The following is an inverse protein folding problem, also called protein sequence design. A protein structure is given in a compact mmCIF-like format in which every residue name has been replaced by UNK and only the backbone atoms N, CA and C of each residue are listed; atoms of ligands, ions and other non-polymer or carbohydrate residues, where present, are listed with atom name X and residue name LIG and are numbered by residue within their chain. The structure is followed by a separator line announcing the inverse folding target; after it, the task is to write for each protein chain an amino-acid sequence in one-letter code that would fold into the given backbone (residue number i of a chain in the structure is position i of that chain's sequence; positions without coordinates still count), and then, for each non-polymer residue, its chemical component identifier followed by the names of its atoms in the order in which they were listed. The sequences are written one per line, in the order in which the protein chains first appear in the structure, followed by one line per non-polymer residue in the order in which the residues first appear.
data_IF_426575695527
#
_entry.id   IF_426575695527
#
_cell.length_a   1.000
_cell.length_b   1.000
_cell.length_c   1.000
_cell.angle_alpha   90.00
_cell.angle_beta   90.00
_cell.angle_gamma   90.00
#
_symmetry.space_group_name_H-M   'P 1'
#
loop_
_entity.id
_entity.type
_entity.pdbx_description
1 polymer ?
#
# COMPACT_ATOMS: atom_id res chain seq x y z
N UNK A 1 8.94 -29.52 5.14
CA UNK A 1 9.36 -27.80 4.69
C UNK A 1 8.86 -27.62 3.61
N UNK A 2 8.52 -26.29 3.20
CA UNK A 2 7.93 -25.36 2.59
C UNK A 2 9.21 -25.46 1.27
N UNK A 3 8.91 -25.93 -0.32
CA UNK A 3 9.80 -25.74 -1.40
C UNK A 3 9.88 -24.76 -2.04
N UNK A 4 10.01 -23.28 -1.25
CA UNK A 4 9.25 -22.09 -2.06
C UNK A 4 9.79 -21.37 -3.38
N UNK A 5 11.17 -22.04 -3.56
CA UNK A 5 12.81 -21.76 -4.54
C UNK A 5 12.53 -22.41 -5.69
N UNK A 6 11.92 -24.24 -4.98
CA UNK A 6 11.33 -24.66 -6.68
C UNK A 6 10.29 -24.03 -7.48
N UNK A 7 9.23 -23.49 -6.56
CA UNK A 7 8.02 -22.97 -7.33
C UNK A 7 8.21 -21.28 -7.65
N UNK A 8 9.31 -20.67 -7.48
CA UNK A 8 9.65 -19.35 -7.90
C UNK A 8 8.83 -18.87 -8.98
N UNK A 9 8.40 -19.35 -10.15
CA UNK A 9 7.71 -19.39 -11.47
C UNK A 9 6.49 -18.61 -11.12
N UNK A 10 5.84 -19.60 -10.19
CA UNK A 10 4.37 -19.21 -9.72
C UNK A 10 4.37 -18.30 -9.01
N UNK A 11 4.98 -17.85 -7.99
CA UNK A 11 4.78 -16.76 -7.20
C UNK A 11 5.12 -15.63 -7.76
N UNK A 12 5.77 -15.57 -8.91
CA UNK A 12 6.19 -14.55 -9.67
C UNK A 12 4.58 -14.44 -10.56
N UNK A 13 4.64 -15.45 -11.31
CA UNK A 13 3.09 -15.23 -12.17
C UNK A 13 2.08 -14.76 -11.02
N UNK A 14 1.61 -15.46 -10.28
CA UNK A 14 0.88 -14.75 -9.07
C UNK A 14 0.76 -13.22 -9.07
N UNK A 15 1.77 -12.81 -9.00
CA UNK A 15 2.55 -11.27 -8.39
C UNK A 15 2.17 -10.24 -10.22
N UNK A 16 2.56 -10.98 -10.77
CA UNK A 16 2.96 -10.80 -12.21
C UNK A 16 1.15 -10.44 -12.79
N UNK A 17 0.76 -11.54 -12.40
CA UNK A 17 -1.04 -11.53 -12.68
C UNK A 17 -2.08 -10.26 -11.72
N UNK A 18 -1.87 -10.06 -10.48
CA UNK A 18 -1.95 -8.90 -9.76
C UNK A 18 -1.95 -7.30 -10.69
N UNK A 19 -0.36 -7.29 -10.48
CA UNK A 19 0.09 -6.12 -11.52
C UNK A 19 -0.47 -5.83 -12.32
N UNK A 20 -0.60 -7.04 -13.21
CA UNK A 20 -0.86 -6.52 -14.94
C UNK A 20 -2.59 -6.22 -14.78
N UNK A 21 -3.71 -7.30 -13.93
CA UNK A 21 -4.53 -6.65 -13.53
C UNK A 21 -4.62 -5.26 -13.06
N UNK A 22 -4.33 -5.04 -12.35
CA UNK A 22 -4.34 -3.17 -12.09
C UNK A 22 -4.29 -2.33 -13.10
N UNK A 23 -3.22 -2.60 -13.62
CA UNK A 23 -2.53 -1.85 -14.52
C UNK A 23 -3.50 -1.46 -15.41
N UNK A 24 -4.02 -2.93 -16.48
CA UNK A 24 -5.68 -3.14 -17.17
C UNK A 24 -6.59 -2.14 -16.40
N UNK A 25 -6.74 -2.52 -15.05
CA UNK A 25 -7.86 -1.11 -14.72
C UNK A 25 -7.52 0.61 -14.77
N UNK A 26 -6.31 0.32 -14.58
CA UNK A 26 -5.68 1.62 -14.72
C UNK A 26 -5.78 2.31 -16.05
N UNK A 27 -5.12 1.52 -16.96
CA UNK A 27 -5.48 2.13 -18.38
C UNK A 27 -7.50 2.00 -18.84
N UNK A 28 -7.93 1.52 -18.71
CA UNK A 28 -9.46 1.05 -18.64
C UNK A 28 -9.65 2.26 -18.12
N UNK A 29 -9.57 2.74 -16.56
CA UNK A 29 -10.38 4.06 -16.79
C UNK A 29 -9.90 4.67 -16.53
N UNK A 30 -8.22 4.97 -17.47
CA UNK A 30 -7.87 6.21 -18.03
C UNK A 30 -8.32 6.40 -19.48
N UNK A 31 -8.78 5.32 -20.29
CA UNK A 31 -9.64 5.57 -21.42
C UNK A 31 -11.21 5.99 -21.11
N UNK A 32 -11.84 5.67 -20.05
CA UNK A 32 -13.14 5.56 -20.04
C UNK A 32 -13.58 6.78 -19.14
N UNK A 33 -12.48 7.15 -18.76
CA UNK A 33 -12.97 8.57 -17.21
C UNK A 33 -11.84 9.65 -17.34
N UNK A 34 -10.84 9.37 -18.35
CA UNK A 34 -9.67 10.30 -17.99
C UNK A 34 -8.91 10.14 -16.63
N UNK A 35 -9.17 9.31 -15.86
CA UNK A 35 -8.47 8.84 -14.49
C UNK A 35 -7.94 7.81 -14.53
N UNK A 36 -6.56 7.46 -14.53
CA UNK A 36 -6.13 6.49 -13.63
C UNK A 36 -6.43 6.04 -13.27
N UNK A 37 -6.19 6.46 -12.31
CA UNK A 37 -6.47 6.67 -10.42
C UNK A 37 -7.15 7.75 -10.03
N UNK A 38 -8.29 7.27 -8.75
CA UNK A 38 -8.71 8.50 -8.23
C UNK A 38 -7.83 9.22 -7.36
N UNK A 39 -7.87 10.53 -7.42
CA UNK A 39 -6.66 11.17 -6.21
C UNK A 39 -7.73 12.30 -5.60
N UNK A 40 -7.73 11.73 -4.11
CA UNK A 40 -8.35 12.39 -3.41
C UNK A 40 -8.14 14.21 -3.33
N UNK A 41 -9.35 14.64 -2.41
CA UNK A 41 -9.49 16.42 -2.07
C UNK A 41 -7.93 16.87 -2.02
N UNK A 42 -7.42 15.89 -1.21
CA UNK A 42 -5.88 16.27 -0.62
C UNK A 42 -4.82 16.68 -2.01
N UNK A 43 -5.17 16.33 -2.80
CA UNK A 43 -3.96 16.38 -4.06
C UNK A 43 -4.59 16.89 -5.32
N UNK A 44 -6.51 17.08 -5.55
CA UNK A 44 -6.65 17.98 -6.59
C UNK A 44 -7.54 18.70 -6.27
N UNK A 45 -7.20 19.77 -4.66
CA UNK A 45 -8.64 20.22 -4.12
C UNK A 45 -9.99 19.71 -4.53
N UNK A 46 -10.50 20.90 -3.46
CA UNK A 46 -12.04 20.26 -3.37
C UNK A 46 -12.62 20.86 -1.78
N UNK A 47 -13.65 20.70 -1.76
CA UNK A 47 -14.75 20.70 -0.67
C UNK A 47 -14.46 19.27 0.52
N UNK A 48 -14.70 19.33 1.99
CA UNK A 48 -15.45 17.91 2.88
C UNK A 48 -16.54 18.90 3.55
N UNK A 49 -16.85 17.87 3.92
CA UNK A 49 -18.15 18.17 4.83
C UNK A 49 -18.22 16.61 5.71
N UNK A 50 -18.27 17.10 7.01
CA UNK A 50 -18.68 16.26 8.32
C UNK A 50 -19.31 16.72 8.68
N UNK A 51 -20.45 16.00 8.44
CA UNK A 51 -21.84 16.10 9.63
C UNK A 51 -22.34 14.64 10.55
N UNK A 52 -22.56 15.29 11.80
CA UNK A 52 -22.82 14.61 12.44
C UNK A 52 -24.25 14.16 12.68
N UNK A 53 -25.16 13.22 12.15
CA UNK A 53 -26.68 12.98 11.95
C UNK A 53 -27.24 12.23 13.60
N UNK A 54 -26.44 11.84 14.42
CA UNK A 54 -26.62 11.13 15.26
C UNK A 54 -27.73 10.48 15.58
N UNK A 55 -28.28 9.14 14.76
CA UNK A 55 -29.12 8.21 14.39
C UNK A 55 -28.75 7.57 13.04
N UNK A 56 -29.06 6.26 13.46
CA UNK A 56 -29.04 5.18 12.01
C UNK A 56 -29.24 5.94 10.75
N UNK A 57 -28.57 5.74 9.57
CA UNK A 57 -28.64 6.21 8.38
C UNK A 57 -28.64 5.65 7.23
N UNK A 58 -29.02 5.36 5.94
CA UNK A 58 -28.41 4.70 4.92
C UNK A 58 -27.78 5.25 4.10
N UNK A 59 -26.62 5.06 4.05
CA UNK A 59 -25.60 5.97 2.96
C UNK A 59 -26.28 6.09 1.30
N UNK A 60 -26.74 5.21 0.82
CA UNK A 60 -27.85 5.73 -0.06
C UNK A 60 -28.20 6.79 0.03
N UNK A 61 -29.04 7.29 0.79
CA UNK A 61 -29.87 8.62 1.13
C UNK A 61 -29.33 9.71 1.44
N UNK A 62 -28.20 9.27 1.56
CA UNK A 62 -27.26 10.98 1.29
C UNK A 62 -26.59 11.16 0.52
N UNK A 63 -26.34 9.63 0.11
CA UNK A 63 -25.76 10.01 -1.79
C UNK A 63 -26.75 10.26 -2.65
N UNK A 64 -27.83 10.04 -2.48
CA UNK A 64 -29.31 10.25 -3.24
C UNK A 64 -29.46 12.42 -2.89
N UNK A 65 -29.12 12.63 -1.88
CA UNK A 65 -28.98 13.96 -1.40
C UNK A 65 -28.20 15.30 -2.14
N UNK A 66 -26.72 14.42 -2.02
CA UNK A 66 -25.23 14.60 -2.55
C UNK A 66 -25.39 14.97 -3.98
N UNK A 67 -25.94 14.00 -4.56
CA UNK A 67 -25.78 13.55 -6.36
C UNK A 67 -26.67 14.29 -6.64
N UNK A 68 -27.83 15.51 -5.73
CA UNK A 68 -28.50 16.39 -6.87
C UNK A 68 -27.45 17.85 -7.17
N UNK A 69 -26.44 17.81 -6.48
CA UNK A 69 -25.41 18.92 -6.07
C UNK A 69 -24.49 18.91 -6.84
N UNK A 70 -23.85 17.66 -6.55
CA UNK A 70 -22.31 16.93 -7.30
C UNK A 70 -21.97 15.66 -7.32
N UNK A 71 -21.58 15.42 -8.82
CA UNK A 71 -21.64 14.16 -9.34
C UNK A 71 -20.30 13.24 -8.71
N UNK A 72 -19.47 13.73 -8.52
CA UNK A 72 -18.06 13.51 -8.03
C UNK A 72 -17.83 13.10 -6.82
N UNK A 73 -18.73 12.93 -6.05
CA UNK A 73 -18.67 13.06 -4.88
C UNK A 73 -18.21 11.27 -4.04
N UNK A 74 -17.47 11.45 -2.90
CA UNK A 74 -17.23 10.30 -2.25
C UNK A 74 -18.20 10.28 -0.31
N UNK A 75 -19.09 9.60 -0.32
CA UNK A 75 -19.74 9.43 0.74
C UNK A 75 -19.13 8.77 1.41
N UNK A 76 -18.33 9.14 3.08
CA UNK A 76 -17.74 8.13 3.75
C UNK A 76 -18.85 8.15 5.13
N UNK A 77 -19.27 6.76 5.46
CA UNK A 77 -19.69 6.79 6.46
C UNK A 77 -18.60 6.48 7.75
N UNK A 78 -18.67 7.47 8.75
CA UNK A 78 -17.96 7.36 9.98
C UNK A 78 -18.70 6.78 11.10
N UNK A 79 -18.82 5.34 11.78
CA UNK A 79 -19.89 4.99 12.61
C UNK A 79 -21.08 4.97 11.98
N UNK A 80 -22.06 4.73 13.07
CA UNK A 80 -23.58 4.71 12.26
C UNK A 80 -24.11 5.81 12.46
N UNK A 81 -23.78 7.04 12.81
CA UNK A 81 -24.33 8.45 13.53
C UNK A 81 -23.47 9.61 12.49
N UNK A 82 -22.46 9.32 11.71
CA UNK A 82 -21.51 10.46 11.41
C UNK A 82 -21.21 10.16 9.64
N UNK A 83 -21.31 11.49 8.86
CA UNK A 83 -21.19 10.86 7.33
C UNK A 83 -19.93 12.09 6.91
N UNK A 84 -18.50 11.72 6.44
CA UNK A 84 -18.15 12.51 5.71
C UNK A 84 -18.47 12.45 4.25
N UNK A 85 -18.41 13.60 3.40
CA UNK A 85 -18.70 13.84 2.06
C UNK A 85 -17.37 14.79 1.16
N UNK A 86 -16.92 14.12 0.79
CA UNK A 86 -15.41 14.93 -0.47
C UNK A 86 -16.13 15.06 -1.79
N UNK A 87 -15.92 15.90 -2.41
CA UNK A 87 -15.86 16.37 -3.33
C UNK A 87 -15.08 17.49 -4.49
N UNK A 88 -14.50 17.11 -5.52
CA UNK A 88 -13.60 18.20 -6.24
C UNK A 88 -13.88 19.08 -6.76
N UNK A 89 -15.44 18.81 -6.88
CA UNK A 89 -16.50 19.84 -7.85
C UNK A 89 -17.29 20.47 -6.72
N UNK A 90 -17.55 20.61 -5.25
CA UNK A 90 -18.51 20.83 -4.44
C UNK A 90 -17.91 22.64 -4.57
N UNK A 91 -18.82 23.35 -4.05
CA UNK A 91 -18.53 24.52 -3.57
C UNK A 91 -18.75 24.44 -2.42
N UNK A 92 -18.65 25.95 -1.65
CA UNK A 92 -18.89 26.76 -0.39
C UNK A 92 -20.98 26.65 -0.40
N UNK A 93 -21.32 26.70 -1.43
CA UNK A 93 -22.62 27.32 -2.10
C UNK A 93 -23.49 25.03 -1.64
N UNK A 94 -22.80 24.51 -2.69
CA UNK A 94 -23.14 23.29 -2.58
C UNK A 94 -23.13 22.63 -1.23
N UNK A 95 -22.18 22.60 -0.88
CA UNK A 95 -22.10 22.43 0.47
C UNK A 95 -23.00 22.86 1.89
N UNK A 96 -23.14 24.23 1.59
CA UNK A 96 -24.26 24.70 2.49
C UNK A 96 -25.39 24.21 2.26
N UNK A 97 -25.94 24.18 0.98
CA UNK A 97 -27.15 23.35 -0.18
C UNK A 97 -27.53 22.15 0.56
N UNK A 98 -26.02 21.16 0.77
CA UNK A 98 -26.20 19.77 0.95
C UNK A 98 -26.96 19.32 2.48
N UNK A 99 -25.87 20.63 3.38
CA UNK A 99 -26.48 19.95 4.65
C UNK A 99 -27.60 20.80 5.25
N UNK A 100 -27.96 21.92 4.47
CA UNK A 100 -29.49 22.04 4.38
C UNK A 100 -30.67 21.30 4.31
N UNK A 101 -30.47 20.26 3.21
CA UNK A 101 -31.48 18.90 2.93
C UNK A 101 -31.07 18.00 3.45
N UNK A 102 -29.96 18.11 4.03
CA UNK A 102 -29.56 16.86 5.70
C UNK A 102 -30.46 17.45 6.74
N UNK A 103 -30.28 18.88 6.99
CA UNK A 103 -31.09 19.15 8.23
C UNK A 103 -32.57 19.02 8.02
N UNK A 104 -33.26 19.32 6.80
CA UNK A 104 -34.46 19.08 6.58
C UNK A 104 -34.70 17.65 6.90
N UNK A 105 -34.27 16.67 6.57
CA UNK A 105 -34.54 15.33 6.36
C UNK A 105 -34.18 14.41 7.64
N UNK A 106 -33.41 14.89 8.49
CA UNK A 106 -32.77 14.07 9.43
C UNK A 106 -33.01 15.15 11.04
N UNK A 107 -33.92 16.28 10.24
CA UNK A 107 -34.27 17.26 11.57
C UNK A 107 -32.81 17.72 12.48
N UNK A 108 -31.39 18.03 11.97
CA UNK A 108 -30.56 18.19 12.51
C UNK A 108 -30.23 20.09 13.23
N UNK A 109 -29.59 19.99 13.41
CA UNK A 109 -29.32 21.52 14.63
C UNK A 109 -28.28 21.94 13.83
N UNK A 110 -27.69 22.75 13.69
CA UNK A 110 -26.25 23.75 13.12
C UNK A 110 -25.15 23.44 13.84
N UNK A 111 -25.36 22.76 14.77
CA UNK A 111 -24.27 21.93 15.44
C UNK A 111 -23.88 20.62 15.04
N UNK A 112 -24.89 20.02 14.16
CA UNK A 112 -24.40 19.10 13.63
C UNK A 112 -23.37 19.24 12.37
N UNK A 113 -23.05 19.80 11.58
CA UNK A 113 -21.67 20.20 10.78
C UNK A 113 -20.88 20.24 11.64
N UNK A 114 -19.72 19.37 12.12
CA UNK A 114 -18.81 19.06 12.53
C UNK A 114 -17.81 19.90 12.03
N UNK A 115 -17.15 19.98 10.58
CA UNK A 115 -16.62 20.80 10.13
C UNK A 115 -16.73 20.90 8.09
N UNK A 116 -16.68 21.51 8.03
CA UNK A 116 -16.31 22.43 6.75
C UNK A 116 -14.81 22.89 6.49
N UNK A 117 -14.29 22.01 5.29
CA UNK A 117 -12.85 22.02 5.01
C UNK A 117 -12.73 22.23 3.76
N UNK A 118 -12.02 23.06 2.73
CA UNK A 118 -11.47 23.90 1.63
C UNK A 118 -10.06 23.24 1.31
N UNK A 119 -9.94 22.56 0.44
CA UNK A 119 -8.29 22.27 0.13
C UNK A 119 -8.24 23.18 -1.32
N UNK A 120 -7.58 23.84 -1.28
CA UNK A 120 -6.78 24.74 -2.82
C UNK A 120 -6.09 23.76 -3.57
N UNK A 121 -6.15 24.14 -4.76
CA UNK A 121 -5.67 23.41 -6.22
C UNK A 121 -4.15 23.81 -6.03
N UNK A 122 -3.84 24.73 -5.43
CA UNK A 122 -2.30 24.88 -5.15
C UNK A 122 -1.64 23.46 -3.87
N UNK A 123 -2.75 23.81 -2.90
CA UNK A 123 -2.40 23.58 -1.81
C UNK A 123 -1.94 21.40 -1.91
N UNK A 124 -2.70 21.18 -2.56
CA UNK A 124 -3.01 19.73 -3.10
C UNK A 124 -1.84 19.66 -4.16
N UNK A 125 -1.02 20.39 -5.35
CA UNK A 125 0.02 20.43 -5.91
C UNK A 125 1.20 20.13 -4.96
N UNK A 126 1.55 21.37 -3.82
CA UNK A 126 2.37 21.19 -2.82
C UNK A 126 2.40 20.32 -2.47
N UNK A 127 1.34 19.50 -2.17
CA UNK A 127 1.50 17.97 -1.24
C UNK A 127 1.57 17.03 -1.92
N UNK A 128 1.43 16.95 -3.22
CA UNK A 128 2.20 15.96 -4.15
C UNK A 128 2.95 16.04 -4.04
N UNK A 129 4.19 16.70 -4.19
CA UNK A 129 5.52 17.37 -4.33
C UNK A 129 5.95 16.70 -2.94
N UNK A 130 5.70 17.03 -1.96
CA UNK A 130 6.22 16.62 -0.51
C UNK A 130 5.97 15.65 -0.62
N UNK A 131 5.02 14.92 -0.69
CA UNK A 131 4.67 12.98 -0.43
C UNK A 131 5.64 12.28 -1.74
N UNK A 132 6.25 13.02 -2.67
CA UNK A 132 6.93 11.92 -3.43
C UNK A 132 8.37 12.47 -2.90
N UNK A 133 8.48 13.54 -2.40
CA UNK A 133 9.99 13.74 -1.70
C UNK A 133 10.37 13.05 -0.89
N UNK A 134 9.43 13.11 0.66
CA UNK A 134 9.11 12.54 1.29
C UNK A 134 9.33 10.63 1.33
N UNK A 135 8.78 10.28 0.07
CA UNK A 135 8.90 8.67 -0.59
C UNK A 135 10.00 8.85 -0.80
N UNK A 136 10.88 9.70 -1.79
CA UNK A 136 12.11 9.44 -2.32
C UNK A 136 13.78 9.26 -1.30
N UNK A 137 13.22 10.76 -0.68
CA UNK A 137 14.57 10.42 0.67
C UNK A 137 13.89 9.46 1.31
N UNK A 138 12.79 8.17 1.99
CA UNK A 138 13.06 7.20 2.44
C UNK A 138 13.44 5.76 1.82
N UNK A 139 13.44 6.28 0.25
CA UNK A 139 13.81 5.08 -0.07
C UNK A 139 15.82 4.87 -0.65
N UNK A 140 15.69 6.43 -0.49
CA UNK A 140 17.43 6.71 -0.39
C UNK A 140 17.93 5.82 1.15
N UNK A 141 17.33 6.31 2.04
CA UNK A 141 17.90 6.17 3.54
C UNK A 141 17.75 4.01 3.36
N UNK A 142 16.23 3.54 2.94
CA UNK A 142 16.68 2.22 3.27
C UNK A 142 17.94 1.76 1.90
N UNK A 143 18.30 2.48 1.24
CA UNK A 143 18.91 1.84 0.29
C UNK A 143 20.71 1.98 0.97
N UNK A 144 20.78 3.23 1.36
CA UNK A 144 22.09 3.56 2.33
C UNK A 144 22.32 2.37 3.46
N UNK A 145 21.30 2.61 4.10
CA UNK A 145 21.11 1.27 5.15
C UNK A 145 21.22 -0.08 4.62
N UNK A 146 20.68 -0.71 3.50
CA UNK A 146 20.87 -1.80 2.94
C UNK A 146 21.99 -2.44 2.42
N UNK A 147 22.41 -1.09 1.72
CA UNK A 147 24.17 -1.11 1.36
C UNK A 147 25.12 -1.28 2.19
N UNK A 148 24.95 -0.76 3.41
CA UNK A 148 25.88 -0.80 4.71
C UNK A 148 25.78 -1.78 5.41
N UNK A 149 24.36 -2.44 5.70
CA UNK A 149 24.69 -3.67 6.24
C UNK A 149 24.28 -4.77 5.65
N UNK A 150 24.38 -5.25 4.12
CA UNK A 150 24.30 -6.51 3.48
C UNK A 150 24.66 -6.33 2.26
N UNK A 151 25.17 -7.21 1.73
CA UNK A 151 25.95 -7.36 0.59
C UNK A 151 24.54 -7.09 -0.73
N UNK A 152 25.19 -6.46 -1.68
CA UNK A 152 24.64 -5.97 -2.91
C UNK A 152 22.92 -6.52 -3.63
N UNK A 153 23.77 -7.80 -3.45
CA UNK A 153 22.48 -9.05 -3.93
C UNK A 153 21.40 -8.79 -3.11
N UNK A 154 21.60 -8.92 -1.65
CA UNK A 154 20.34 -8.53 -0.87
C UNK A 154 19.51 -7.48 -0.86
N UNK A 155 20.37 -6.40 -1.25
CA UNK A 155 19.98 -4.98 -1.57
C UNK A 155 19.19 -4.96 -2.50
N UNK A 156 19.30 -5.38 -3.67
CA UNK A 156 18.41 -5.24 -4.70
C UNK A 156 17.67 -6.34 -4.74
N UNK A 157 17.53 -7.25 -4.29
CA UNK A 157 16.47 -8.06 -4.19
C UNK A 157 15.15 -7.17 -3.49
N UNK A 158 15.54 -6.84 -2.01
CA UNK A 158 14.47 -6.15 -1.23
C UNK A 158 14.15 -4.79 -1.80
N UNK A 159 14.42 -3.97 -2.98
CA UNK A 159 14.37 -3.01 -3.42
C UNK A 159 13.32 -3.60 -4.29
N UNK A 160 13.05 -4.33 -5.08
CA UNK A 160 12.51 -5.19 -6.14
C UNK A 160 11.13 -5.58 -5.41
N UNK A 161 11.34 -6.13 -4.08
CA UNK A 161 10.34 -6.36 -3.27
C UNK A 161 9.36 -5.28 -2.90
N UNK A 162 10.40 -4.39 -2.24
CA UNK A 162 9.50 -2.82 -2.25
C UNK A 162 8.94 -2.12 -2.72
N UNK A 163 9.63 -2.43 -4.46
CA UNK A 163 8.43 -2.03 -5.59
C UNK A 163 7.45 -2.91 -6.07
N UNK A 164 7.42 -4.29 -6.02
CA UNK A 164 6.29 -4.95 -5.76
C UNK A 164 5.37 -4.41 -5.17
N UNK A 165 5.59 -4.23 -3.64
CA UNK A 165 4.78 -4.05 -2.76
C UNK A 165 3.72 -2.85 -3.00
N UNK A 166 4.63 -1.69 -3.21
CA UNK A 166 3.76 -0.70 -4.20
C UNK A 166 2.95 -0.43 -5.32
N UNK A 167 3.52 -1.90 -5.99
CA UNK A 167 2.75 -2.08 -7.27
C UNK A 167 1.49 -2.67 -6.99
N UNK A 168 1.63 -3.80 -6.24
CA UNK A 168 0.63 -4.41 -5.54
C UNK A 168 -0.62 -3.24 -4.93
N UNK A 169 -0.24 -2.63 -4.46
CA UNK A 169 -1.36 -1.73 -3.38
C UNK A 169 -1.98 -0.95 -4.12
N UNK A 170 -0.76 -0.18 -5.21
CA UNK A 170 -1.52 0.54 -6.19
C UNK A 170 -2.66 -0.08 -6.87
N UNK A 171 -2.40 -1.70 -7.43
CA UNK A 171 -2.67 -1.81 -8.01
C UNK A 171 -4.53 -2.53 -7.40
N UNK A 172 -4.57 -2.72 -5.97
CA UNK A 172 -5.94 -3.13 -5.37
C UNK A 172 -6.69 -2.01 -5.43
N UNK A 173 -5.75 -0.76 -4.81
CA UNK A 173 -6.47 1.13 -5.28
C UNK A 173 -7.27 1.36 -6.62
N UNK A 174 -6.58 0.84 -7.73
CA UNK A 174 -7.16 1.03 -9.26
C UNK A 174 -7.99 0.41 -9.26
N UNK A 175 -8.44 -1.33 -8.98
CA UNK A 175 -9.49 -1.96 -9.25
C UNK A 175 -10.68 -1.61 -8.04
N UNK A 176 -10.23 -1.34 -7.36
CA UNK A 176 -11.74 -0.86 -6.22
C UNK A 176 -11.65 0.28 -6.37
N UNK A 177 -11.13 1.57 -6.84
CA UNK A 177 -11.66 2.41 -7.66
C UNK A 177 -11.38 3.16 -6.00
N UNK A 178 -10.38 2.93 -5.21
CA UNK A 178 -10.04 3.74 -3.63
C UNK A 178 -9.29 5.17 -4.17
N UNK A 179 -9.87 6.29 -3.61
CA UNK A 179 -9.20 7.45 -4.02
C UNK A 179 -7.69 7.74 -2.93
N UNK A 180 -6.35 8.19 -3.67
CA UNK A 180 -5.55 8.56 -3.18
C UNK A 180 -5.57 9.61 -2.68
N UNK A 181 -5.16 9.69 -1.01
CA UNK A 181 -4.78 10.63 -0.09
C UNK A 181 -3.79 11.02 0.52
N UNK A 182 -3.83 12.19 1.35
CA UNK A 182 -2.55 12.35 2.35
C UNK A 182 -2.59 11.17 3.31
N UNK A 183 -3.59 10.40 4.14
CA UNK A 183 -3.29 9.24 4.96
C UNK A 183 -2.56 8.18 3.59
N UNK A 184 -2.95 7.77 2.71
CA UNK A 184 -2.87 6.95 1.67
C UNK A 184 -0.65 7.20 1.65
N UNK A 185 -0.18 7.76 1.41
CA UNK A 185 1.09 8.26 1.63
C UNK A 185 1.82 8.15 3.00
N UNK A 186 1.22 8.10 3.88
CA UNK A 186 1.72 8.08 5.73
C UNK A 186 1.41 6.47 5.44
N UNK A 187 0.28 5.75 4.83
CA UNK A 187 0.03 4.48 4.93
C UNK A 187 1.36 3.29 4.20
N UNK A 188 1.56 3.99 3.14
CA UNK A 188 2.58 3.39 2.10
C UNK A 188 4.22 3.60 2.70
N UNK A 189 4.64 5.05 3.25
CA UNK A 189 5.75 4.66 4.33
C UNK A 189 6.13 3.99 4.99
N UNK A 190 4.83 3.75 5.91
CA UNK A 190 4.86 3.05 7.11
C UNK A 190 4.99 1.44 6.30
N UNK A 191 4.39 0.91 5.25
CA UNK A 191 4.77 -0.54 4.75
C UNK A 191 5.88 -0.86 4.00
N UNK A 192 6.11 0.42 3.83
CA UNK A 192 7.59 0.16 3.02
C UNK A 192 8.86 0.02 4.52
N UNK A 193 8.65 0.47 5.58
CA UNK A 193 9.14 0.52 6.42
C UNK A 193 9.16 -1.27 7.13
N UNK A 194 7.93 -1.48 7.89
CA UNK A 194 7.27 -2.70 7.89
C UNK A 194 7.55 -4.13 6.88
N UNK A 195 7.70 -3.76 5.41
CA UNK A 195 8.09 -4.76 4.73
C UNK A 195 9.74 -5.03 4.80
N UNK A 196 10.55 -4.19 4.81
CA UNK A 196 11.35 -4.20 5.33
C UNK A 196 12.10 -4.74 6.00
N UNK A 197 11.40 -4.56 7.31
CA UNK A 197 11.86 -5.23 8.61
C UNK A 197 11.59 -6.92 7.99
N UNK A 198 10.69 -7.52 8.15
CA UNK A 198 10.48 -8.83 7.50
C UNK A 198 11.34 -9.24 6.23
N UNK A 199 11.80 -8.83 5.36
CA UNK A 199 12.92 -8.90 4.85
C UNK A 199 14.19 -8.87 5.20
N UNK A 200 14.22 -8.42 6.22
CA UNK A 200 15.84 -8.07 6.68
C UNK A 200 16.10 -9.65 7.57
N UNK A 201 14.82 -9.78 8.35
CA UNK A 201 14.52 -10.77 9.34
C UNK A 201 15.37 -11.77 8.25
N UNK A 202 14.28 -12.53 7.46
CA UNK A 202 14.10 -13.52 6.60
C UNK A 202 16.26 -13.53 5.71
N UNK A 203 16.78 -11.93 5.37
CA UNK A 203 18.01 -12.35 4.92
C UNK A 203 19.15 -12.78 6.02
N UNK A 204 19.00 -12.47 7.24
CA UNK A 204 19.65 -12.28 8.07
C UNK A 204 20.10 -13.96 8.70
N UNK A 205 18.78 -14.62 8.43
CA UNK A 205 18.89 -15.64 8.83
C UNK A 205 19.47 -16.67 7.04
N UNK A 206 18.94 -16.19 5.98
CA UNK A 206 20.07 -17.02 4.91
C UNK A 206 21.39 -16.63 4.98
N UNK A 207 21.92 -14.97 5.43
CA UNK A 207 23.31 -15.07 5.75
C UNK A 207 23.97 -15.99 6.77
N UNK A 208 23.40 -16.36 8.28
CA UNK A 208 23.93 -16.81 9.10
C UNK A 208 23.91 -18.48 8.72
N UNK A 209 22.48 -18.79 8.00
CA UNK A 209 22.59 -20.31 7.80
C UNK A 209 23.90 -20.57 6.42
N UNK A 210 24.02 -19.85 5.40
CA UNK A 210 25.03 -19.69 4.68
C UNK A 210 26.50 -19.93 5.05
N UNK A 211 26.67 -19.10 6.45
CA UNK A 211 28.38 -19.20 7.26
C UNK A 211 27.98 -20.48 7.70
N UNK A 212 27.20 -21.21 8.42
CA UNK A 212 26.74 -22.61 9.17
C UNK A 212 26.94 -23.94 8.65
N UNK A 213 26.31 -23.88 7.43
CA UNK A 213 25.97 -24.95 6.47
C UNK A 213 26.19 -24.54 4.74
N UNK A 214 27.81 -24.74 5.27
CA UNK A 214 28.52 -24.16 3.88
C UNK A 214 28.63 -25.65 2.71
N UNK A 215 28.07 -26.38 3.06
CA UNK A 215 27.66 -27.68 2.03
C UNK A 215 26.41 -27.64 1.26
N UNK A 216 25.57 -27.36 2.04
CA UNK A 216 24.18 -26.89 1.61
C UNK A 216 24.24 -25.63 -0.09
N UNK A 217 23.41 -26.51 -0.93
CA UNK A 217 23.23 -25.58 -2.17
C UNK A 217 22.38 -24.21 -1.80
N UNK A 218 22.92 -22.87 -2.78
CA UNK A 218 22.19 -21.51 -2.24
C UNK A 218 20.72 -22.04 -1.97
N UNK A 219 19.86 -22.72 -3.08
CA UNK A 219 18.07 -23.02 -3.04
C UNK A 219 17.95 -24.15 -1.27
N UNK A 220 19.07 -24.50 -0.82
CA UNK A 220 18.70 -25.03 0.15
C UNK A 220 18.87 -24.42 1.43
N UNK A 221 19.61 -23.79 1.19
CA UNK A 221 19.90 -23.00 2.37
C UNK A 221 18.83 -21.58 2.39
N UNK A 222 18.20 -21.02 1.18
CA UNK A 222 17.17 -20.28 1.30
C UNK A 222 15.99 -20.69 1.74
N UNK A 223 15.43 -21.94 0.96
CA UNK A 223 14.26 -22.62 2.08
C UNK A 223 14.66 -22.96 2.98
N UNK A 224 15.84 -23.70 3.43
CA UNK A 224 15.89 -23.73 5.34
C UNK A 224 15.48 -22.22 6.07
N UNK A 225 16.04 -21.24 5.47
CA UNK A 225 15.98 -20.18 6.35
C UNK A 225 14.42 -19.62 6.20
N UNK A 226 13.93 -19.85 5.19
CA UNK A 226 12.71 -19.01 4.86
C UNK A 226 11.96 -20.02 5.88
N UNK A 227 12.19 -21.22 6.14
CA UNK A 227 11.28 -22.26 6.88
C UNK A 227 11.57 -22.13 8.30
N UNK A 228 12.47 -21.56 8.82
CA UNK A 228 12.94 -21.12 10.21
C UNK A 228 12.56 -19.70 10.62
N UNK A 229 12.41 -19.00 10.04
CA UNK A 229 11.92 -17.57 9.98
C UNK A 229 10.08 -17.47 9.67
N UNK A 230 9.72 -17.99 9.39
CA UNK A 230 8.32 -18.24 8.67
C UNK A 230 7.00 -18.31 10.03
N UNK A 231 7.63 -19.00 10.95
CA UNK A 231 6.34 -18.94 11.92
C UNK A 231 6.51 -17.44 12.75
N UNK A 232 7.69 -17.23 12.45
CA UNK A 232 7.66 -15.39 13.04
C UNK A 232 7.56 -14.35 12.00
N UNK A 233 7.24 -14.54 11.08
CA UNK A 233 6.94 -13.63 9.92
C UNK A 233 5.18 -13.60 9.85
N UNK A 234 4.77 -14.99 10.09
CA UNK A 234 3.33 -15.29 10.15
C UNK A 234 2.46 -14.15 11.36
N UNK A 235 3.48 -14.77 12.45
CA UNK A 235 2.78 -14.08 13.94
C UNK A 235 2.76 -12.40 13.85
N UNK A 236 4.38 -11.99 13.82
CA UNK A 236 4.46 -10.52 13.29
C UNK A 236 2.98 -9.86 12.47
N UNK A 237 2.71 -10.54 11.35
CA UNK A 237 1.67 -10.28 10.41
C UNK A 237 0.70 -10.46 10.92
N UNK A 238 0.18 -11.19 11.38
CA UNK A 238 -1.23 -11.65 12.22
C UNK A 238 -1.52 -10.34 13.16
N UNK A 239 -0.73 -10.06 14.44
CA UNK A 239 -0.58 -9.11 15.28
C UNK A 239 -0.99 -7.94 14.57
N UNK A 240 -0.53 -7.51 13.97
CA UNK A 240 -0.51 -6.26 12.94
C UNK A 240 -1.58 -6.21 11.82
N UNK A 241 -1.95 -6.97 11.94
CA UNK A 241 -3.05 -7.49 10.76
C UNK A 241 -4.49 -7.26 11.85
N UNK A 242 -4.55 -7.84 13.11
CA UNK A 242 -5.44 -7.56 14.24
C UNK A 242 -5.51 -6.57 14.31
N UNK A 243 -4.50 -5.62 14.54
CA UNK A 243 -4.53 -4.42 15.51
C UNK A 243 -5.14 -2.95 14.26
N UNK A 244 -4.33 -3.54 13.25
CA UNK A 244 -5.05 -2.23 12.63
C UNK A 244 -6.94 -2.65 11.32
N UNK A 245 -6.84 -3.66 11.53
CA UNK A 245 -8.07 -3.97 11.02
C UNK A 245 -9.37 -3.78 12.73
N UNK A 246 -8.90 -3.78 13.69
CA UNK A 246 -9.57 -3.59 14.86
C UNK A 246 -9.56 -2.14 14.96
N UNK A 247 -8.83 -1.32 14.41
CA UNK A 247 -8.84 0.55 14.35
C UNK A 247 -9.41 0.98 12.92
N UNK A 248 -9.41 -0.44 12.03
CA UNK A 248 -10.31 0.34 10.83
C UNK A 248 -12.21 0.17 11.17
N UNK A 249 -12.28 -0.98 11.75
CA UNK A 249 -13.77 -0.97 12.41
C UNK A 249 -14.08 -0.41 13.37
N UNK A 250 -13.50 -0.16 14.09
CA UNK A 250 -14.06 0.79 15.25
C UNK A 250 -13.45 2.22 15.33
N UNK A 251 -12.66 2.58 14.72
CA UNK A 251 -12.10 3.88 13.97
C UNK A 251 -12.25 4.25 13.21
N UNK A 252 -13.61 5.20 12.28
CA UNK A 252 -13.86 5.54 11.05
C UNK A 252 -12.99 6.48 10.30
N UNK A 253 -12.69 7.19 10.82
CA UNK A 253 -11.78 8.62 10.81
C UNK A 253 -10.39 8.29 10.80
N UNK A 254 -9.77 6.97 11.01
CA UNK A 254 -8.62 6.90 10.28
C UNK A 254 -8.65 5.33 9.38
N UNK A 255 -9.67 5.18 8.87
CA UNK A 255 -9.85 4.29 7.66
C UNK A 255 -9.33 4.28 6.60
N UNK A 256 -9.10 5.47 5.83
CA UNK A 256 -8.11 5.72 4.77
C UNK A 256 -6.96 5.49 5.28
N UNK A 257 -6.22 5.81 6.15
CA UNK A 257 -4.95 5.34 6.57
C UNK A 257 -4.77 3.68 6.87
N UNK A 258 -5.51 3.01 7.04
CA UNK A 258 -5.90 1.56 7.50
C UNK A 258 -5.88 0.83 6.30
N UNK A 259 -6.80 1.18 5.32
CA UNK A 259 -6.65 0.68 4.23
C UNK A 259 -5.34 0.10 3.27
N UNK A 260 -4.21 1.32 2.96
CA UNK A 260 -3.09 0.65 2.39
C UNK A 260 -2.69 -0.57 3.66
N UNK A 261 -2.53 0.21 4.72
CA UNK A 261 -1.76 -0.75 5.68
C UNK A 261 -2.09 -1.85 5.63
N UNK A 262 -3.47 -2.77 5.49
CA UNK A 262 -4.18 -3.59 5.32
C UNK A 262 -3.57 -4.56 4.13
N UNK A 263 -3.47 -3.94 2.94
CA UNK A 263 -3.23 -4.59 1.65
C UNK A 263 -1.63 -4.77 1.94
N UNK A 264 -0.66 -3.65 1.94
CA UNK A 264 0.29 -4.03 2.14
C UNK A 264 0.88 -4.87 2.96
N UNK A 265 1.02 -4.58 4.63
CA UNK A 265 1.22 -5.76 5.18
C UNK A 265 1.15 -7.34 4.23
N UNK A 266 0.16 -7.29 3.54
CA UNK A 266 0.33 -8.62 3.38
C UNK A 266 1.19 -9.05 2.44
N UNK A 267 0.70 -8.12 1.37
CA UNK A 267 1.73 -8.14 0.18
C UNK A 267 3.79 -8.07 0.89
N UNK A 268 3.70 -7.15 2.27
CA UNK A 268 5.19 -6.92 2.54
C UNK A 268 5.70 -8.94 2.83
N UNK A 269 4.83 -9.41 3.49
CA UNK A 269 4.90 -10.60 4.00
C UNK A 269 5.04 -11.21 2.90
N UNK A 270 4.40 -11.58 1.76
CA UNK A 270 4.37 -12.53 0.78
C UNK A 270 5.78 -11.97 -0.05
N UNK A 271 5.82 -10.76 -0.14
CA UNK A 271 6.73 -10.55 -0.69
C UNK A 271 7.90 -10.50 -0.57
N UNK A 272 8.91 -10.65 1.18
CA UNK A 272 9.97 -11.02 1.52
C UNK A 272 9.95 -12.68 1.40
N UNK A 273 9.40 -13.33 1.58
CA UNK A 273 9.27 -15.14 1.22
C UNK A 273 9.55 -15.41 -0.08
N UNK A 274 8.07 -14.97 -1.22
CA UNK A 274 7.98 -15.69 -2.15
C UNK A 274 8.78 -14.87 -3.15
N UNK A 275 9.12 -13.40 -3.32
CA UNK A 275 9.80 -12.26 -3.82
C UNK A 275 11.07 -12.40 -3.66
N UNK A 276 11.94 -11.73 -2.41
CA UNK A 276 12.86 -11.55 -2.30
C UNK A 276 13.69 -12.24 -2.03
N UNK A 277 13.12 -13.68 -1.24
CA UNK A 277 14.08 -14.40 -1.42
C UNK A 277 14.31 -15.63 -2.58
N UNK A 278 13.47 -15.73 -3.27
CA UNK A 278 13.99 -16.39 -4.81
C UNK A 278 14.97 -15.18 -5.62
N UNK A 279 14.25 -14.20 -5.83
CA UNK A 279 15.09 -13.46 -6.49
C UNK A 279 17.02 -13.46 -6.06
N UNK A 280 16.69 -13.17 -4.62
CA UNK A 280 18.70 -12.69 -4.12
C UNK A 280 19.07 -14.49 -4.51
N UNK A 281 18.50 -15.55 -4.72
CA UNK A 281 18.93 -16.76 -5.00
C UNK A 281 19.53 -16.90 -6.89
N UNK A 282 18.70 -16.17 -7.35
CA UNK A 282 18.88 -15.98 -8.75
C UNK A 282 19.71 -15.14 -8.82
N UNK A 283 20.14 -14.00 -8.53
CA UNK A 283 21.43 -13.31 -8.44
C UNK A 283 22.39 -13.69 -8.01
N UNK A 284 22.69 -14.57 -7.08
CA UNK A 284 23.84 -15.21 -6.48
C UNK A 284 24.16 -16.50 -7.49
N UNK A 285 23.24 -17.64 -8.01
CA UNK A 285 23.58 -18.46 -8.81
C UNK A 285 23.92 -18.07 -10.41
N UNK A 286 23.76 -16.47 -10.84
CA UNK A 286 24.24 -16.07 -11.97
C UNK A 286 25.93 -15.54 -12.02
N UNK A 287 25.88 -14.85 -10.51
CA UNK A 287 27.32 -14.46 -10.24
C UNK A 287 28.36 -15.57 -9.91
N UNK A 288 27.65 -16.90 -9.03
CA UNK A 288 28.85 -17.62 -9.27
C UNK A 288 29.14 -18.67 -10.28
N UNK A 289 28.01 -18.70 -11.39
CA UNK A 289 28.81 -19.37 -12.63
C UNK A 289 28.99 -18.35 -13.51
N UNK A 290 28.94 -16.95 -13.76
CA UNK A 290 29.97 -15.95 -14.26
C UNK A 290 31.10 -16.49 -13.61
N UNK A 291 31.59 -16.59 -12.42
CA UNK A 291 33.07 -16.23 -11.96
C UNK A 291 33.80 -18.30 -12.14
N UNK A 292 32.48 -18.92 -12.11
CA UNK A 292 33.36 -20.58 -12.74
C UNK A 292 33.88 -20.20 -14.01
N UNK A 293 33.06 -19.40 -15.04
CA UNK A 293 33.43 -19.26 -16.13
C UNK A 293 34.66 -18.53 -16.53
N UNK A 294 35.05 -17.40 -15.89
CA UNK A 294 36.03 -16.93 -16.14
C UNK A 294 37.30 -17.27 -15.31
N UNK A 295 37.04 -18.61 -14.18
CA UNK A 295 38.51 -19.07 -13.90
C UNK A 295 38.46 -20.04 -15.09
N UNK A 296 37.41 -20.63 -15.53
CA UNK A 296 37.85 -21.82 -16.66
C UNK A 296 38.42 -21.00 -17.97
N UNK A 297 38.05 -20.05 -18.27
CA UNK A 297 39.05 -19.07 -19.48
C UNK A 297 40.31 -18.70 -18.48
N UNK A 298 40.18 -18.46 -17.38
CA UNK A 298 41.83 -17.78 -17.01
C UNK A 298 43.14 -19.18 -17.08
N UNK A 299 42.47 -20.55 -17.40
CA UNK A 299 43.37 -21.30 -17.32
C UNK A 299 43.27 -22.02 -18.64
N UNK A 300 43.31 -21.59 -19.99
CA UNK A 300 43.54 -22.01 -21.19
C UNK A 300 44.38 -20.60 -21.78
#
# INVERSE_FOLDING_TARGET
MLKVIKHTKVWFAISLAIICLGVAFMIYRGVTTGKPLEFGIDFIGGNSIDVRIGKSFAKTDIEKIVNKYVKDSTVTTANTTEVEIKSSSMTDKDADKIFKDMQKKYNLKSKALVSQEKIGGTIGDELKTKALIALAIALVFILLYIAWRFEFKFGISAMISLVHDVLVTLSVYAIFGIPLNSPFIAGMLTIIGYSMSDTIVVFDRIRENSRKHRRMSTEEIADFSINETLTRSIYTVLTVLIAVTSVHIFVPSVREFTKPLIVGVISGCYSSIFIASPLWVIFKKRTNKKKLQNKALAQK
#
